data_IF_049625635032
#
_entry.id   IF_049625635032
#
_cell.length_a   1.000
_cell.length_b   1.000
_cell.length_c   1.000
_cell.angle_alpha   90.00
_cell.angle_beta   90.00
_cell.angle_gamma   90.00
#
_symmetry.space_group_name_H-M   'P 1'
#
loop_
_entity.id
_entity.type
_entity.pdbx_description
1 polymer ?
#
# COMPACT_ATOMS: atom_id res chain seq x y z
N UNK A 1 29.49 -7.57 -21.71
CA UNK A 1 28.96 -7.88 -20.82
C UNK A 1 27.63 -7.84 -20.57
N UNK A 2 26.48 -8.25 -21.70
CA UNK A 2 25.60 -8.10 -21.30
C UNK A 2 24.49 -7.66 -20.39
N UNK A 3 23.96 -6.57 -19.89
CA UNK A 3 22.96 -6.71 -18.18
C UNK A 3 21.39 -7.47 -19.24
N UNK A 4 21.91 -8.52 -18.34
CA UNK A 4 20.41 -9.19 -18.79
C UNK A 4 19.09 -8.64 -17.73
N UNK A 5 18.14 -8.04 -18.68
CA UNK A 5 16.87 -7.33 -17.60
C UNK A 5 15.85 -8.65 -18.02
N UNK A 6 15.75 -9.03 -16.88
CA UNK A 6 14.98 -10.58 -16.63
C UNK A 6 13.16 -9.79 -16.30
N UNK A 7 12.85 -9.76 -17.34
CA UNK A 7 11.38 -9.24 -17.47
C UNK A 7 10.64 -10.44 -16.64
N UNK A 8 10.25 -10.28 -15.15
CA UNK A 8 9.91 -11.09 -14.48
C UNK A 8 8.28 -11.37 -14.90
N UNK A 9 7.40 -11.98 -15.79
CA UNK A 9 6.30 -12.51 -16.28
C UNK A 9 5.98 -13.09 -15.04
N UNK A 10 5.38 -12.27 -13.93
CA UNK A 10 4.58 -12.72 -12.63
C UNK A 10 3.34 -13.20 -12.87
N UNK A 11 3.04 -14.56 -13.31
CA UNK A 11 1.39 -15.06 -13.10
C UNK A 11 1.70 -14.77 -11.53
N UNK A 12 0.38 -14.42 -11.75
CA UNK A 12 -0.13 -14.80 -9.59
C UNK A 12 0.41 -15.61 -8.83
N UNK A 13 0.73 -15.92 -8.36
CA UNK A 13 1.23 -16.83 -7.23
C UNK A 13 -0.35 -18.24 -7.35
N UNK A 14 -0.52 -19.45 -6.77
CA UNK A 14 -2.00 -19.95 -7.16
C UNK A 14 -2.79 -19.52 -5.81
N UNK A 15 -2.22 -19.14 -4.83
CA UNK A 15 -2.94 -18.54 -3.88
C UNK A 15 -3.43 -17.27 -3.74
N UNK A 16 -2.94 -16.20 -4.98
CA UNK A 16 -3.37 -14.69 -5.22
C UNK A 16 -4.28 -14.79 -6.78
N UNK A 17 -4.36 -16.49 -7.45
CA UNK A 17 -5.24 -16.46 -8.25
C UNK A 17 -6.98 -16.76 -8.16
N UNK A 18 -6.84 -16.75 -6.23
CA UNK A 18 -8.35 -17.29 -5.68
C UNK A 18 -9.84 -16.03 -6.60
N UNK A 19 -10.31 -16.98 -7.31
CA UNK A 19 -11.49 -16.58 -7.93
C UNK A 19 -12.41 -15.65 -7.04
N UNK A 20 -12.29 -15.25 -5.41
CA UNK A 20 -13.19 -14.21 -4.82
C UNK A 20 -11.69 -13.47 -4.69
N UNK A 21 -10.60 -13.04 -5.24
CA UNK A 21 -10.03 -11.89 -5.46
C UNK A 21 -9.62 -11.53 -6.66
N UNK A 22 -9.83 -12.46 -7.68
CA UNK A 22 -9.49 -12.23 -8.94
C UNK A 22 -11.24 -11.77 -10.14
N UNK A 23 -12.08 -12.79 -9.56
CA UNK A 23 -13.21 -12.87 -9.48
C UNK A 23 -14.18 -11.66 -9.64
N UNK A 24 -13.78 -10.67 -8.91
CA UNK A 24 -14.59 -9.37 -8.59
C UNK A 24 -14.56 -8.67 -9.39
N UNK A 25 -15.32 -8.61 -10.04
CA UNK A 25 -15.34 -7.59 -11.37
C UNK A 25 -15.20 -5.64 -10.49
N UNK A 26 -13.64 -5.79 -10.73
CA UNK A 26 -13.10 -3.91 -10.31
C UNK A 26 -13.62 -3.20 -11.63
N UNK A 27 -15.05 -2.20 -10.73
CA UNK A 27 -15.57 -1.18 -11.66
C UNK A 27 -14.30 -0.02 -11.99
N UNK A 28 -14.35 0.44 -13.28
CA UNK A 28 -13.86 1.65 -13.70
C UNK A 28 -12.75 1.42 -14.01
N UNK A 29 -11.76 0.48 -14.31
CA UNK A 29 -10.25 0.25 -14.90
C UNK A 29 -9.26 0.34 -13.66
N UNK A 30 -9.64 -0.22 -12.20
CA UNK A 30 -9.41 -0.62 -10.98
C UNK A 30 -8.06 -1.62 -11.72
N UNK A 31 -7.08 -2.09 -10.99
CA UNK A 31 -6.16 -2.60 -11.38
C UNK A 31 -5.69 -3.30 -9.93
N UNK A 32 -5.78 -4.83 -9.61
CA UNK A 32 -4.93 -5.44 -8.68
C UNK A 32 -3.29 -5.58 -8.90
N UNK A 33 -2.52 -4.92 -8.23
CA UNK A 33 -1.11 -5.05 -8.50
C UNK A 33 -0.50 -6.01 -7.61
N UNK A 34 -0.31 -7.37 -7.87
CA UNK A 34 0.58 -7.91 -6.59
C UNK A 34 1.76 -7.97 -6.46
N UNK A 35 2.34 -6.92 -5.61
CA UNK A 35 3.87 -7.38 -5.04
C UNK A 35 4.54 -8.32 -4.13
N UNK A 36 4.85 -9.11 -3.80
CA UNK A 36 5.89 -9.44 -3.07
C UNK A 36 6.68 -8.24 -2.52
N UNK A 37 6.22 -7.83 -1.34
CA UNK A 37 7.65 -7.07 -0.69
C UNK A 37 9.02 -7.51 0.11
N UNK A 38 10.21 -7.52 -0.57
CA UNK A 38 11.25 -8.15 0.41
C UNK A 38 11.30 -7.65 1.80
N UNK A 39 12.09 -8.50 2.93
CA UNK A 39 12.37 -7.89 4.13
C UNK A 39 12.97 -6.57 4.33
N UNK A 40 12.27 -5.82 5.39
CA UNK A 40 12.49 -3.87 4.87
C UNK A 40 11.83 -3.66 5.61
N UNK A 41 11.56 -2.21 4.64
CA UNK A 41 10.82 -1.00 5.65
C UNK A 41 10.19 -0.19 3.83
N UNK A 42 8.33 -0.69 4.87
CA UNK A 42 7.82 0.60 3.59
C UNK A 42 7.13 1.98 4.59
N UNK A 43 7.60 2.74 3.65
CA UNK A 43 7.63 4.27 3.67
C UNK A 43 6.85 5.21 3.40
N UNK A 44 5.60 5.26 3.79
CA UNK A 44 4.03 6.28 3.54
C UNK A 44 4.09 7.59 3.92
N UNK A 45 4.41 9.07 2.90
CA UNK A 45 4.34 9.79 3.08
C UNK A 45 2.86 10.40 2.62
N UNK A 46 1.99 11.02 3.87
CA UNK A 46 0.65 11.66 3.27
C UNK A 46 0.99 13.64 3.00
N UNK A 47 0.90 13.65 1.68
CA UNK A 47 0.38 15.40 2.21
C UNK A 47 -1.16 15.68 2.67
N UNK A 48 -1.67 14.59 2.90
CA UNK A 48 -3.29 14.81 3.60
C UNK A 48 -3.54 13.51 3.53
N UNK A 49 -4.11 13.57 5.13
CA UNK A 49 -4.66 12.22 5.54
C UNK A 49 -5.47 12.24 6.91
N UNK A 50 -5.68 11.29 7.29
CA UNK A 50 -6.62 11.17 8.67
C UNK A 50 -5.70 12.27 9.72
N UNK A 51 -4.85 11.68 9.81
CA UNK A 51 -3.02 12.36 10.82
C UNK A 51 -3.28 13.60 10.62
N UNK A 52 -3.98 14.63 9.24
CA UNK A 52 -3.72 16.24 9.08
C UNK A 52 -2.91 15.67 8.15
N UNK A 53 -1.95 16.65 7.91
CA UNK A 53 -0.52 17.07 6.78
C UNK A 53 0.55 16.83 7.27
N UNK A 54 1.23 16.37 5.55
CA UNK A 54 2.60 15.78 5.78
C UNK A 54 3.27 15.44 6.73
N UNK A 55 2.52 14.07 6.93
CA UNK A 55 3.24 12.80 8.21
C UNK A 55 3.14 11.61 7.38
N UNK A 56 4.50 10.73 8.10
CA UNK A 56 4.50 9.52 8.12
C UNK A 56 4.22 8.67 8.84
N UNK A 57 4.04 7.89 7.83
CA UNK A 57 3.57 6.32 8.43
C UNK A 57 4.94 4.85 8.26
N UNK A 58 4.92 4.37 8.66
CA UNK A 58 6.17 3.35 8.51
C UNK A 58 6.02 1.70 8.78
N UNK A 59 5.92 0.79 7.78
CA UNK A 59 5.67 -0.39 7.95
C UNK A 59 7.35 -1.57 7.95
N UNK A 60 7.66 -1.96 8.94
CA UNK A 60 8.47 -3.35 8.91
C UNK A 60 7.94 -4.52 8.38
N UNK A 61 8.74 -4.82 7.01
CA UNK A 61 8.36 -6.11 6.07
C UNK A 61 9.42 -7.26 6.73
N UNK A 62 8.38 -8.24 7.44
CA UNK A 62 9.11 -9.08 7.79
C UNK A 62 9.62 -9.96 6.32
N UNK A 63 10.14 -11.61 6.85
CA UNK A 63 10.54 -12.28 5.47
C UNK A 63 9.74 -13.13 4.77
N UNK A 64 8.44 -13.06 5.26
CA UNK A 64 7.49 -13.75 4.23
C UNK A 64 6.43 -12.52 4.15
N UNK A 65 6.92 -11.18 3.73
CA UNK A 65 5.85 -9.98 3.66
C UNK A 65 5.08 -9.58 4.22
N UNK A 66 5.04 -10.19 5.86
CA UNK A 66 4.33 -9.31 6.35
C UNK A 66 4.32 -8.29 6.75
N UNK A 67 3.56 -6.96 6.77
CA UNK A 67 3.81 -5.41 7.66
C UNK A 67 3.18 -5.17 9.19
N UNK A 68 3.70 -4.79 9.22
CA UNK A 68 4.04 -4.01 11.23
C UNK A 68 4.57 -2.87 11.25
N UNK A 69 2.97 -2.04 11.63
CA UNK A 69 3.05 -0.37 11.61
C UNK A 69 3.75 -0.58 12.57
N UNK A 70 4.88 0.75 12.14
CA UNK A 70 5.90 1.46 13.47
C UNK A 70 5.50 2.47 13.99
N UNK A 71 6.31 2.68 15.45
CA UNK A 71 5.25 3.76 16.16
C UNK A 71 6.05 5.52 15.73
N UNK A 72 7.42 5.15 15.80
CA UNK A 72 8.18 5.93 15.47
C UNK A 72 8.91 5.34 13.70
N UNK A 73 8.83 6.31 12.81
CA UNK A 73 8.99 6.49 11.41
C UNK A 73 11.03 6.35 10.97
N UNK A 74 11.30 7.30 12.08
CA UNK A 74 12.77 7.59 11.71
C UNK A 74 13.44 6.69 12.51
N UNK A 75 12.95 6.04 13.57
CA UNK A 75 14.00 4.52 14.02
C UNK A 75 13.08 3.12 13.93
N UNK A 76 12.47 2.93 13.01
CA UNK A 76 11.75 1.16 12.91
C UNK A 76 12.66 0.19 13.69
N UNK A 77 11.69 -0.99 14.34
CA UNK A 77 12.43 -1.92 13.87
C UNK A 77 12.45 -2.78 13.23
N UNK A 78 13.29 -3.88 13.07
CA UNK A 78 13.46 -4.94 12.15
C UNK A 78 12.48 -5.79 13.23
N UNK A 79 11.86 -6.66 11.77
CA UNK A 79 11.09 -7.81 12.25
C UNK A 79 11.37 -8.95 11.38
N UNK A 80 11.41 -9.97 12.04
CA UNK A 80 11.97 -11.28 11.40
C UNK A 80 10.82 -12.41 11.14
N UNK A 81 10.10 -12.23 12.06
CA UNK A 81 8.67 -12.74 12.23
C UNK A 81 7.66 -12.50 13.16
N UNK A 82 6.14 -12.68 12.82
CA UNK A 82 5.16 -12.46 14.29
C UNK A 82 5.46 -12.69 15.00
N UNK A 83 5.44 -12.07 16.74
CA UNK A 83 5.82 -12.52 17.76
C UNK A 83 4.63 -13.65 18.32
N UNK A 84 3.66 -13.72 17.18
CA UNK A 84 2.43 -14.49 17.93
C UNK A 84 1.93 -15.48 16.87
N UNK A 85 2.73 -17.04 17.21
CA UNK A 85 2.22 -17.91 16.25
C UNK A 85 1.20 -18.75 17.21
N UNK A 86 0.29 -18.06 17.65
CA UNK A 86 -0.80 -19.03 17.90
C UNK A 86 -1.69 -19.69 16.51
N UNK A 87 -1.30 -21.35 16.82
CA UNK A 87 -1.94 -21.89 15.93
C UNK A 87 -3.29 -21.92 15.50
N UNK A 88 -3.98 -20.97 15.69
CA UNK A 88 -5.75 -20.92 15.23
C UNK A 88 -5.83 -19.75 14.58
N UNK A 89 -4.59 -19.08 14.31
CA UNK A 89 -4.70 -17.49 13.51
C UNK A 89 -4.23 -17.42 11.97
N UNK A 90 -5.08 -17.98 11.13
CA UNK A 90 -4.70 -17.54 9.91
C UNK A 90 -4.06 -16.62 9.11
N UNK A 91 -2.79 -16.29 9.29
CA UNK A 91 -1.86 -14.76 9.04
C UNK A 91 -2.32 -14.10 8.02
N UNK A 92 -2.79 -14.90 6.87
CA UNK A 92 -3.05 -14.22 5.65
C UNK A 92 -4.84 -13.03 6.28
N UNK A 93 -4.93 -13.12 7.32
CA UNK A 93 -6.33 -12.66 7.41
C UNK A 93 -5.99 -10.83 8.06
N UNK A 94 -4.65 -10.48 7.74
CA UNK A 94 -4.02 -9.35 8.36
C UNK A 94 -2.78 -8.90 7.91
N UNK A 95 -3.16 -7.95 7.31
CA UNK A 95 -2.13 -6.91 7.15
C UNK A 95 -2.15 -5.85 5.62
N UNK A 96 -3.61 -5.46 5.79
CA UNK A 96 -3.86 -4.90 4.73
C UNK A 96 -3.43 -3.22 5.17
N UNK A 97 -2.83 -2.06 4.66
CA UNK A 97 -2.61 -0.62 4.66
C UNK A 97 -4.19 0.01 3.87
N UNK A 98 -5.28 0.36 4.62
CA UNK A 98 -5.83 1.14 4.12
C UNK A 98 -5.47 2.55 4.56
N UNK A 99 -5.72 3.31 3.37
CA UNK A 99 -5.86 5.09 2.56
C UNK A 99 -7.34 5.27 3.31
N UNK A 100 -7.60 5.84 4.84
CA UNK A 100 -9.21 5.94 5.23
C UNK A 100 -9.23 7.52 4.57
N UNK A 101 -10.49 7.25 3.87
CA UNK A 101 -11.58 8.52 3.52
C UNK A 101 -10.60 9.07 2.11
N UNK A 102 -10.58 7.81 1.37
CA UNK A 102 -9.59 8.90 -0.19
C UNK A 102 -10.00 9.74 -1.00
N UNK A 103 -11.55 10.03 -1.09
CA UNK A 103 -12.03 11.50 -1.10
C UNK A 103 -11.30 12.51 -0.57
N UNK A 104 -10.94 11.95 0.82
CA UNK A 104 -10.27 13.52 1.63
C UNK A 104 -8.92 13.57 1.60
N UNK A 105 -8.12 12.76 1.06
CA UNK A 105 -6.67 11.97 1.12
C UNK A 105 -6.20 13.31 -0.12
N UNK A 106 -5.07 13.80 0.45
CA UNK A 106 -3.67 14.42 -1.03
C UNK A 106 -3.43 13.25 -1.60
N UNK A 107 -2.00 13.68 -1.83
CA UNK A 107 -1.03 12.53 -2.97
C UNK A 107 -0.89 11.87 -1.40
N UNK A 108 -0.37 10.16 -2.06
CA UNK A 108 0.27 9.58 -0.97
C UNK A 108 1.06 9.12 -1.69
N UNK A 109 2.30 9.16 -0.71
CA UNK A 109 3.50 8.79 -1.76
C UNK A 109 4.32 7.70 -0.69
N UNK A 110 4.78 5.81 -1.63
CA UNK A 110 5.11 5.34 -1.23
C UNK A 110 6.80 5.00 -1.65
N UNK A 111 7.49 4.63 -0.59
CA UNK A 111 8.97 3.87 -0.58
C UNK A 111 9.25 2.63 0.03
N UNK A 112 9.90 2.15 -0.70
CA UNK A 112 10.50 0.85 -0.01
C UNK A 112 11.76 1.28 -0.06
N UNK A 113 12.60 0.79 1.34
CA UNK A 113 14.02 0.76 1.87
C UNK A 113 14.24 -0.56 2.32
N UNK A 114 15.43 -0.97 2.05
CA UNK A 114 16.25 -2.19 3.12
C UNK A 114 16.90 -1.48 4.32
N UNK A 115 17.22 -0.66 4.58
CA UNK A 115 17.59 -0.22 5.77
C UNK A 115 16.85 0.98 6.06
N UNK A 116 16.56 0.95 7.70
CA UNK A 116 15.97 2.09 8.16
C UNK A 116 16.10 3.58 7.83
N UNK A 117 15.54 4.32 7.18
CA UNK A 117 15.54 5.96 7.19
C UNK A 117 15.62 6.39 8.52
N UNK A 118 16.70 7.03 9.08
CA UNK A 118 16.90 8.35 9.66
C UNK A 118 15.95 9.55 9.57
N UNK A 119 15.85 10.30 10.47
CA UNK A 119 15.17 11.35 10.70
C UNK A 119 15.31 12.74 9.55
N UNK A 120 16.81 12.65 9.21
CA UNK A 120 17.00 13.43 8.13
C UNK A 120 17.10 13.52 6.55
N UNK A 121 16.86 12.09 6.33
CA UNK A 121 15.87 11.63 5.03
C UNK A 121 14.72 12.13 5.06
N UNK A 122 13.80 11.28 6.37
CA UNK A 122 12.27 11.68 6.52
C UNK A 122 12.18 13.51 6.35
N UNK A 123 13.26 14.25 6.79
CA UNK A 123 12.66 15.71 6.31
C UNK A 123 13.08 15.90 5.27
N UNK A 124 13.93 15.27 4.52
CA UNK A 124 14.51 15.84 2.86
C UNK A 124 13.45 15.43 1.91
N UNK A 125 12.59 14.17 2.27
CA UNK A 125 11.73 13.72 1.40
C UNK A 125 10.50 14.19 1.65
N UNK A 126 10.00 14.87 2.96
CA UNK A 126 8.81 15.90 3.24
C UNK A 126 8.91 16.95 2.95
N UNK A 127 10.35 17.92 2.56
CA UNK A 127 10.23 19.30 2.20
C UNK A 127 10.71 19.58 1.14
N UNK A 128 11.38 18.52 0.35
CA UNK A 128 11.45 18.84 -1.33
C UNK A 128 10.74 17.70 -1.99
N UNK A 129 9.47 18.17 -2.34
CA UNK A 129 8.29 17.72 -3.51
C UNK A 129 9.68 16.88 -4.87
N UNK A 130 10.51 17.54 -5.00
CA UNK A 130 11.64 17.32 -6.33
C UNK A 130 11.86 15.61 -6.05
N UNK A 131 12.92 15.63 -5.06
CA UNK A 131 13.59 14.30 -4.47
C UNK A 131 12.31 13.09 -4.27
N UNK A 132 11.38 13.39 -3.23
CA UNK A 132 10.48 12.94 -3.46
C UNK A 132 9.87 12.15 -4.69
N UNK A 133 9.49 13.20 -5.95
CA UNK A 133 8.93 12.70 -7.04
C UNK A 133 9.90 11.62 -7.81
N UNK A 134 11.31 11.55 -7.79
CA UNK A 134 12.21 11.03 -7.69
C UNK A 134 12.56 9.60 -7.49
N UNK A 135 12.73 9.54 -6.56
CA UNK A 135 12.56 8.19 -5.45
C UNK A 135 11.20 7.43 -5.17
N UNK A 136 10.46 8.55 -4.81
CA UNK A 136 8.68 7.53 -4.31
C UNK A 136 7.80 7.26 -5.58
N UNK A 137 7.10 6.17 -5.33
CA UNK A 137 5.36 6.45 -5.97
C UNK A 137 4.68 6.71 -5.91
N UNK A 138 4.11 7.68 -6.37
CA UNK A 138 3.00 8.68 -6.33
C UNK A 138 1.33 7.89 -6.50
N UNK A 139 0.30 7.85 -5.48
CA UNK A 139 -0.75 7.42 -5.81
C UNK A 139 -1.64 8.82 -5.12
N UNK A 140 -2.31 8.93 -6.00
CA UNK A 140 -3.58 9.94 -5.71
C UNK A 140 -4.98 9.21 -5.36
N UNK A 141 -5.18 9.03 -4.55
CA UNK A 141 -6.84 8.15 -3.87
C UNK A 141 -7.96 9.30 -4.26
N UNK A 142 -8.28 9.81 -4.08
CA UNK A 142 -9.08 11.17 -4.77
C UNK A 142 -9.49 10.78 -6.02
N UNK A 143 -8.24 11.18 -6.94
CA UNK A 143 -8.67 10.88 -8.07
C UNK A 143 -9.26 9.51 -8.67
N UNK A 144 -8.46 8.18 -8.23
CA UNK A 144 -9.04 6.65 -8.37
C UNK A 144 -10.87 6.97 -7.60
N UNK A 145 -11.54 7.93 -7.04
CA UNK A 145 -12.20 8.31 -6.21
C UNK A 145 -13.45 8.90 -7.07
N UNK A 146 -13.31 9.65 -8.29
CA UNK A 146 -13.77 10.54 -8.69
C UNK A 146 -14.44 9.85 -10.00
N UNK A 147 -14.40 8.69 -10.26
CA UNK A 147 -15.62 8.07 -10.86
C UNK A 147 -16.56 6.87 -10.67
N UNK A 148 -16.61 7.62 -9.36
CA UNK A 148 -17.66 7.04 -8.60
C UNK A 148 -19.05 7.27 -8.48
N UNK A 149 -19.53 8.34 -9.14
CA UNK A 149 -20.76 9.14 -9.35
C UNK A 149 -21.85 8.49 -10.39
N UNK A 150 -23.06 7.87 -9.80
CA UNK A 150 -23.85 7.34 -10.77
C UNK A 150 -24.65 5.77 -11.51
N UNK A 151 -24.35 5.04 -10.11
CA UNK A 151 -24.75 3.82 -9.93
C UNK A 151 -25.44 3.66 -8.84
N UNK A 152 -26.63 4.25 -8.31
CA UNK A 152 -27.60 3.94 -7.17
C UNK A 152 -28.70 4.59 -7.17
N UNK A 153 -29.70 4.86 -8.12
CA UNK A 153 -31.01 5.11 -8.12
C UNK A 153 -31.56 4.62 -9.27
N UNK A 154 -32.16 3.43 -9.18
CA UNK A 154 -33.24 3.06 -9.65
C UNK A 154 -33.55 1.39 -8.98
N UNK A 155 -34.41 1.49 -7.98
CA UNK A 155 -35.00 -0.23 -7.74
C UNK A 155 -36.26 0.75 -8.09
N UNK A 156 -36.76 0.06 -9.01
CA UNK A 156 -38.72 0.41 -10.00
C UNK A 156 -39.31 -0.20 -9.23
N UNK A 157 -40.49 0.58 -9.05
CA UNK A 157 -41.61 -0.31 -8.24
C UNK A 157 -42.30 -0.57 -8.99
N UNK A 158 -42.15 -1.63 -9.22
CA UNK A 158 -43.56 -2.84 -9.85
C UNK A 158 -44.60 -3.50 -8.62
N UNK A 159 -45.93 -2.48 -9.02
CA UNK A 159 -46.20 -3.44 -8.27
C UNK A 159 -47.33 -4.53 -9.36
N UNK A 160 -47.67 -5.91 -8.49
CA UNK A 160 -48.59 -6.69 -9.13
C UNK A 160 -48.88 -7.74 -8.04
#
# INVERSE_FOLDING_TARGET
MPLYRRIFNASLPDWANDPHITGVKLANNEKYTLRALRQGYLYVFYEKGKQGVNYWQCYSVASDGSLWLQQFPSNPASVDKALCETGEHIAQNVEFMSIESPDKCGNVWFAFSQYPWGQETLDRYRLTPKDRSERMQKVTPSLSGLGRSKTGSRSNRRQS
#
